data_IF_196572800085
#
_entry.id   IF_196572800085
#
_cell.length_a   1.000
_cell.length_b   1.000
_cell.length_c   1.000
_cell.angle_alpha   90.00
_cell.angle_beta   90.00
_cell.angle_gamma   90.00
#
_symmetry.space_group_name_H-M   'P 1'
#
loop_
_entity.id
_entity.type
_entity.pdbx_description
1 polymer ?
#
# COMPACT_ATOMS: atom_id res chain seq x y z
N UNK A 1 23.52 19.14 34.06
CA UNK A 1 24.24 18.23 32.58
C UNK A 1 23.46 16.96 33.15
N UNK A 2 22.20 17.11 33.23
CA UNK A 2 21.11 16.27 33.75
C UNK A 2 20.09 15.80 32.03
N UNK A 3 19.66 16.88 31.85
CA UNK A 3 18.63 17.47 30.86
C UNK A 3 19.26 16.06 29.57
N UNK A 4 20.45 16.12 29.05
CA UNK A 4 21.15 15.90 28.01
C UNK A 4 20.98 14.11 27.59
N UNK A 5 21.08 13.69 28.92
CA UNK A 5 20.98 12.06 29.06
C UNK A 5 19.76 11.70 29.30
N UNK A 6 18.84 12.65 29.69
CA UNK A 6 17.40 12.40 29.84
C UNK A 6 16.69 12.28 28.54
N UNK A 7 17.18 13.49 27.73
CA UNK A 7 16.41 13.06 26.42
C UNK A 7 16.70 12.56 25.28
N UNK A 8 18.40 12.12 25.21
CA UNK A 8 19.05 11.07 24.39
C UNK A 8 18.32 9.95 25.01
N UNK A 9 17.85 8.95 26.15
CA UNK A 9 16.94 8.58 26.83
C UNK A 9 15.66 8.35 26.24
N UNK A 10 14.93 9.32 25.81
CA UNK A 10 13.26 9.75 25.22
C UNK A 10 14.25 9.23 24.15
N UNK A 11 14.72 10.05 22.81
CA UNK A 11 15.00 9.62 21.53
C UNK A 11 15.29 8.26 21.32
N UNK A 12 15.82 7.45 22.24
CA UNK A 12 16.14 5.96 21.58
C UNK A 12 14.62 5.34 21.76
N UNK A 13 13.98 5.71 23.08
CA UNK A 13 12.62 5.01 22.99
C UNK A 13 11.77 5.09 21.67
N UNK A 14 11.96 6.70 21.58
CA UNK A 14 10.58 7.07 20.34
C UNK A 14 11.19 5.91 19.06
N UNK A 15 12.74 6.40 18.98
CA UNK A 15 13.27 5.28 17.75
C UNK A 15 12.81 3.88 17.27
N UNK A 16 12.82 3.67 18.63
CA UNK A 16 12.44 2.12 18.86
C UNK A 16 11.27 1.82 18.84
N UNK A 17 10.27 2.21 19.15
CA UNK A 17 8.26 2.59 19.17
C UNK A 17 8.49 2.87 17.13
N UNK A 18 8.99 3.98 16.78
CA UNK A 18 9.04 4.38 15.77
C UNK A 18 9.64 2.99 14.95
N UNK A 19 10.59 2.09 14.80
CA UNK A 19 11.17 1.15 14.17
C UNK A 19 9.74 -0.35 14.07
N UNK A 20 9.26 -0.56 15.54
CA UNK A 20 8.18 -0.85 15.54
C UNK A 20 7.11 -0.61 14.57
N UNK A 21 6.69 0.15 14.82
CA UNK A 21 5.50 0.98 13.82
C UNK A 21 5.59 0.86 12.50
N UNK A 22 6.95 1.09 11.97
CA UNK A 22 7.57 0.81 10.72
C UNK A 22 7.78 -0.66 9.99
N UNK A 23 7.78 -1.03 10.97
CA UNK A 23 7.63 -3.18 10.78
C UNK A 23 6.56 -3.37 10.41
N UNK A 24 5.68 -2.86 11.16
CA UNK A 24 4.04 -3.11 11.33
C UNK A 24 3.62 -2.64 10.08
N UNK A 25 3.67 -1.40 9.78
CA UNK A 25 3.46 -0.96 8.27
C UNK A 25 4.24 -1.46 6.98
N UNK A 26 4.96 -2.08 7.52
CA UNK A 26 6.15 -2.69 6.09
C UNK A 26 4.82 -4.15 5.79
N UNK A 27 4.73 -4.95 7.12
CA UNK A 27 3.84 -6.27 6.70
C UNK A 27 2.68 -6.16 5.71
N UNK A 28 2.00 -4.95 6.30
CA UNK A 28 0.07 -4.31 6.09
C UNK A 28 0.42 -4.23 5.09
N UNK A 29 1.84 -3.05 3.94
CA UNK A 29 1.65 -2.94 2.71
C UNK A 29 2.14 -4.36 1.99
N UNK A 30 2.71 -5.21 3.25
CA UNK A 30 3.26 -6.63 1.43
C UNK A 30 1.33 -7.18 1.42
N UNK A 31 0.87 -7.05 2.86
CA UNK A 31 -0.47 -8.14 2.56
C UNK A 31 -1.46 -7.28 1.51
N UNK A 32 -1.43 -6.02 2.00
CA UNK A 32 -1.86 -4.69 0.26
C UNK A 32 -1.76 -5.26 -1.02
N UNK A 33 -0.48 -5.37 -0.81
CA UNK A 33 -0.13 -6.03 -2.29
C UNK A 33 -0.03 -6.57 -2.96
N UNK A 34 -0.20 -7.98 -1.98
CA UNK A 34 -0.61 -9.38 -2.19
C UNK A 34 -1.58 -9.51 -2.66
N UNK A 35 -2.71 -8.68 -2.10
CA UNK A 35 -4.16 -8.44 -2.47
C UNK A 35 -4.45 -7.96 -3.78
N UNK A 36 -4.00 -6.91 -4.02
CA UNK A 36 -4.36 -6.00 -5.24
C UNK A 36 -3.61 -6.79 -6.26
N UNK A 37 -2.34 -7.91 -6.11
CA UNK A 37 -2.15 -8.43 -7.33
C UNK A 37 -3.09 -10.11 -7.24
N UNK A 38 -3.16 -10.69 -6.71
CA UNK A 38 -4.37 -11.55 -6.84
C UNK A 38 -5.44 -11.07 -7.07
N UNK A 39 -6.39 -9.65 -6.99
CA UNK A 39 -7.13 -9.42 -7.72
C UNK A 39 -7.11 -8.52 -9.14
N UNK A 40 -5.49 -8.67 -9.58
CA UNK A 40 -4.57 -8.22 -10.57
C UNK A 40 -5.11 -9.57 -11.15
N UNK A 41 -4.55 -10.57 -10.83
CA UNK A 41 -4.71 -11.56 -11.49
C UNK A 41 -6.17 -12.70 -11.90
N UNK A 42 -7.07 -12.24 -11.07
CA UNK A 42 -8.73 -12.70 -11.39
C UNK A 42 -9.65 -11.63 -12.31
N UNK A 43 -8.91 -10.34 -12.53
CA UNK A 43 -9.62 -9.40 -12.78
C UNK A 43 -9.42 -8.74 -14.43
N UNK A 44 -7.80 -8.91 -14.56
CA UNK A 44 -7.09 -8.45 -15.54
C UNK A 44 -6.92 -9.43 -16.96
N UNK A 45 -7.43 -9.20 -18.20
CA UNK A 45 -7.46 -10.24 -18.85
C UNK A 45 -5.39 -10.42 -19.91
N UNK A 46 -5.00 -9.41 -18.81
CA UNK A 46 -3.50 -9.69 -18.67
C UNK A 46 -3.07 -10.02 -17.51
N UNK A 47 -3.40 -11.22 -16.74
CA UNK A 47 -3.70 -11.86 -15.43
C UNK A 47 -1.70 -12.48 -16.20
N UNK A 48 -1.45 -12.64 -17.20
CA UNK A 48 -0.12 -13.45 -17.55
C UNK A 48 1.28 -12.40 -17.38
N UNK A 49 0.92 -11.49 -16.91
CA UNK A 49 1.74 -10.12 -16.53
C UNK A 49 2.38 -10.67 -15.12
N UNK A 50 3.48 -10.01 -14.44
CA UNK A 50 3.57 -10.28 -13.17
C UNK A 50 2.85 -9.31 -12.89
N UNK A 51 2.75 -7.67 -13.42
CA UNK A 51 2.16 -6.95 -12.62
C UNK A 51 0.82 -6.00 -13.86
N UNK A 52 0.49 -5.26 -13.62
CA UNK A 52 -0.70 -4.10 -14.21
C UNK A 52 0.30 -3.52 -14.76
N UNK A 53 0.22 -3.46 -16.27
CA UNK A 53 1.06 -2.19 -16.58
C UNK A 53 -0.01 -1.51 -17.25
N UNK A 54 -0.06 0.00 -16.90
CA UNK A 54 -0.82 0.88 -17.29
C UNK A 54 -0.76 2.05 -18.85
N UNK A 55 1.24 1.46 -18.93
CA UNK A 55 1.03 1.70 -20.64
C UNK A 55 0.19 1.96 -21.42
N UNK A 56 -0.26 2.46 -21.87
CA UNK A 56 -1.33 1.93 -23.53
C UNK A 56 -2.47 1.08 -22.99
N UNK A 57 -2.99 1.23 -21.88
CA UNK A 57 -4.13 0.03 -21.67
C UNK A 57 -4.99 0.12 -21.84
N UNK A 58 -5.67 0.12 -23.34
CA UNK A 58 -6.95 0.16 -23.81
C UNK A 58 -8.25 -0.33 -22.56
N UNK A 59 -8.07 -1.41 -21.68
CA UNK A 59 -9.36 -1.16 -20.83
C UNK A 59 -9.37 0.07 -19.72
N UNK A 60 -8.21 0.70 -19.47
CA UNK A 60 -8.25 1.80 -18.78
C UNK A 60 -8.38 2.77 -19.66
N UNK A 61 -8.36 2.72 -20.90
CA UNK A 61 -8.48 4.34 -21.72
C UNK A 61 -10.23 4.35 -21.73
N UNK A 62 -10.46 2.81 -22.84
CA UNK A 62 -12.16 2.56 -22.55
C UNK A 62 -12.78 2.53 -21.14
N UNK A 63 -12.56 3.05 -19.95
CA UNK A 63 -12.70 3.09 -18.48
C UNK A 63 -13.87 1.52 -18.39
N UNK A 64 -13.34 0.77 -19.33
CA UNK A 64 -14.15 -0.72 -19.33
C UNK A 64 -13.06 -2.02 -18.58
N UNK A 65 -12.05 -1.52 -17.39
CA UNK A 65 -10.98 -2.32 -16.98
C UNK A 65 -11.78 -2.42 -15.61
N UNK A 66 -12.49 -3.30 -15.11
CA UNK A 66 -12.91 -4.06 -14.17
C UNK A 66 -11.64 -3.79 -12.78
N UNK A 67 -10.60 -4.51 -12.88
CA UNK A 67 -9.27 -4.28 -11.97
C UNK A 67 -9.63 -2.94 -11.26
N UNK A 68 -9.53 -2.04 -12.30
CA UNK A 68 -9.21 -0.29 -12.03
C UNK A 68 -10.94 0.15 -10.91
N UNK A 69 -11.91 -0.73 -11.73
CA UNK A 69 -13.06 -0.07 -11.27
C UNK A 69 -13.10 -0.12 -9.68
N UNK A 70 -12.84 -1.15 -9.64
CA UNK A 70 -12.92 -1.56 -7.85
C UNK A 70 -12.12 -0.99 -6.91
N UNK A 71 -10.63 -1.11 -7.74
CA UNK A 71 -9.87 -0.38 -6.73
C UNK A 71 -10.13 1.63 -6.54
N UNK A 72 -10.57 2.23 -7.58
CA UNK A 72 -11.48 3.59 -7.31
C UNK A 72 -12.20 3.56 -6.58
N UNK A 73 -12.91 2.17 -6.44
CA UNK A 73 -14.28 2.17 -5.59
C UNK A 73 -13.81 2.96 -4.16
N UNK A 74 -12.95 0.99 -3.57
CA UNK A 74 -12.23 1.08 -2.46
C UNK A 74 -11.56 2.14 -2.03
N UNK A 75 -10.98 2.81 -2.93
CA UNK A 75 -9.87 4.29 -2.36
C UNK A 75 -11.28 5.30 -1.84
N UNK A 76 -12.24 5.52 -2.45
CA UNK A 76 -13.36 6.34 -2.22
C UNK A 76 -14.17 6.02 -0.76
N UNK A 77 -14.43 4.46 -0.87
CA UNK A 77 -15.08 4.45 0.85
C UNK A 77 -14.02 4.49 1.89
N UNK A 78 -12.55 4.44 1.23
CA UNK A 78 -11.76 4.59 2.88
C UNK A 78 -11.83 6.24 2.53
N UNK A 79 -11.35 6.93 1.40
CA UNK A 79 -11.96 8.67 1.84
C UNK A 79 -12.96 9.49 2.20
N UNK A 80 -13.93 8.88 2.32
CA UNK A 80 -14.97 9.26 2.63
C UNK A 80 -15.73 8.24 4.22
N UNK A 81 -14.34 8.01 5.04
CA UNK A 81 -14.48 7.66 6.23
C UNK A 81 -13.45 8.43 7.15
#
# INVERSE_FOLDING_TARGET
MVEDEKTKKEIEEIVNELKQALKVRNEDEKVVKGLEHRLFKLLCPKHYLDECEPAYCVFRITDSCEYIKILRKLNKEIESR
#
